data_IF_657045820022
#
_entry.id   IF_657045820022
#
_cell.length_a   1.000
_cell.length_b   1.000
_cell.length_c   1.000
_cell.angle_alpha   90.00
_cell.angle_beta   90.00
_cell.angle_gamma   90.00
#
_symmetry.space_group_name_H-M   'P 1'
#
loop_
_entity.id
_entity.type
_entity.pdbx_description
1 polymer ?
#
# COMPACT_ATOMS: atom_id res chain seq x y z
N UNK A 1 -12.19 9.09 0.58
CA UNK A 1 -11.15 8.79 1.12
C UNK A 1 -10.06 9.92 -0.22
N UNK A 2 -10.84 10.03 -1.18
CA UNK A 2 -10.01 10.99 -2.17
C UNK A 2 -9.59 12.53 -1.90
N UNK A 3 -10.85 12.96 -1.04
CA UNK A 3 -11.13 14.26 -0.59
C UNK A 3 -9.94 14.51 0.37
N UNK A 4 -10.03 13.04 1.56
CA UNK A 4 -9.26 12.88 2.44
C UNK A 4 -7.57 13.37 2.22
N UNK A 5 -7.51 12.63 0.88
CA UNK A 5 -5.93 13.00 0.41
C UNK A 5 -5.88 13.77 0.07
N UNK A 6 -6.76 14.37 -0.64
CA UNK A 6 -6.39 15.78 -1.06
C UNK A 6 -5.82 16.65 0.02
N UNK A 7 -6.81 16.50 1.38
CA UNK A 7 -6.24 17.32 2.65
C UNK A 7 -5.32 17.05 2.75
N UNK A 8 -4.74 15.54 3.08
CA UNK A 8 -3.36 15.36 3.72
C UNK A 8 -2.59 15.82 2.70
N UNK A 9 -2.05 15.47 1.43
CA UNK A 9 -1.53 16.34 0.48
C UNK A 9 -1.14 17.73 0.81
N UNK A 10 -2.10 18.80 1.54
CA UNK A 10 -2.10 19.96 1.53
C UNK A 10 -0.77 19.94 3.05
N UNK A 11 -1.76 19.21 3.86
CA UNK A 11 -0.57 18.97 5.14
C UNK A 11 0.84 18.45 5.14
N UNK A 12 1.34 17.47 4.02
CA UNK A 12 1.74 16.60 4.00
C UNK A 12 3.10 17.83 2.68
N UNK A 13 2.57 18.61 2.44
CA UNK A 13 3.72 19.34 1.80
C UNK A 13 4.50 20.15 2.91
N UNK A 14 5.08 20.07 3.88
CA UNK A 14 5.60 20.41 5.47
C UNK A 14 5.94 19.08 5.24
N UNK A 15 5.92 18.00 5.12
CA UNK A 15 6.77 17.07 5.39
C UNK A 15 6.90 16.32 3.54
N UNK A 16 6.68 16.69 2.96
CA UNK A 16 7.02 16.26 1.83
C UNK A 16 6.24 14.76 1.06
N UNK A 17 5.12 14.61 1.75
CA UNK A 17 4.92 13.16 1.49
C UNK A 17 3.76 13.40 0.52
N UNK A 18 4.03 12.47 -0.73
CA UNK A 18 2.80 12.72 -1.66
C UNK A 18 2.41 11.01 -1.73
N UNK A 19 0.69 10.97 -2.19
CA UNK A 19 0.25 9.60 -1.78
C UNK A 19 -0.09 9.89 -3.35
N UNK A 20 -0.32 8.00 -4.05
CA UNK A 20 -0.79 8.27 -5.36
C UNK A 20 -0.64 6.74 -6.04
N UNK A 21 -1.69 6.88 -7.29
CA UNK A 21 -1.47 5.16 -7.76
C UNK A 21 -0.47 4.87 -7.83
N UNK A 22 0.34 3.50 -7.84
CA UNK A 22 1.05 3.17 -8.22
C UNK A 22 1.60 2.73 -9.91
N UNK A 23 2.61 3.52 -10.27
CA UNK A 23 2.94 3.10 -11.59
C UNK A 23 3.16 2.16 -12.48
N UNK A 24 2.85 1.53 -13.45
CA UNK A 24 3.44 -0.04 -13.92
C UNK A 24 4.90 -0.50 -13.36
N UNK A 25 5.52 0.46 -14.02
CA UNK A 25 7.12 0.72 -14.13
C UNK A 25 7.69 0.59 -12.20
N UNK A 26 6.62 0.92 -11.38
CA UNK A 26 7.09 0.63 -10.05
C UNK A 26 7.11 -0.57 -9.05
N UNK A 27 6.04 -1.13 -10.40
CA UNK A 27 5.77 -3.03 -9.54
C UNK A 27 6.99 -3.34 -8.96
N UNK A 28 8.11 -3.17 -9.28
CA UNK A 28 8.89 -4.34 -8.87
C UNK A 28 9.61 -3.52 -7.46
N UNK A 29 9.99 -1.97 -7.79
CA UNK A 29 10.43 -1.57 -6.55
C UNK A 29 9.09 -1.70 -5.30
N UNK A 30 8.19 -1.56 -5.62
CA UNK A 30 6.84 -1.78 -4.45
C UNK A 30 7.26 -3.48 -4.11
N UNK A 31 7.25 -4.44 -4.82
CA UNK A 31 7.45 -5.69 -4.42
C UNK A 31 8.62 -5.84 -3.13
N UNK A 32 9.94 -5.00 -4.32
CA UNK A 32 11.10 -4.89 -3.09
C UNK A 32 10.83 -4.23 -2.16
N UNK A 33 10.33 -3.24 -1.47
CA UNK A 33 9.81 -2.68 -0.48
C UNK A 33 9.05 -3.65 0.30
N UNK A 34 7.67 -4.34 -0.22
CA UNK A 34 7.11 -5.76 0.67
C UNK A 34 8.00 -6.51 1.34
N UNK A 35 9.41 -6.67 0.37
CA UNK A 35 10.16 -7.96 0.44
C UNK A 35 10.52 -7.56 1.69
N UNK A 36 11.20 -6.30 2.06
CA UNK A 36 12.26 -5.89 2.99
C UNK A 36 11.08 -5.33 4.63
N UNK A 37 10.24 -4.99 4.43
CA UNK A 37 9.34 -4.71 5.30
C UNK A 37 8.86 -6.10 5.92
N UNK A 38 8.97 -6.99 5.33
CA UNK A 38 7.98 -7.84 6.12
C UNK A 38 9.53 -9.85 5.64
N UNK A 39 10.48 -8.84 5.80
CA UNK A 39 11.63 -10.14 6.10
C UNK A 39 11.81 -10.92 7.36
N UNK A 40 11.50 -11.77 7.47
CA UNK A 40 11.62 -12.11 8.82
C UNK A 40 10.61 -12.05 9.74
N UNK A 41 9.62 -11.29 9.39
CA UNK A 41 8.53 -10.28 10.41
C UNK A 41 7.99 -11.99 11.18
N UNK A 42 7.41 -12.71 10.55
CA UNK A 42 6.34 -14.15 10.34
C UNK A 42 6.71 -15.30 10.90
N UNK A 43 7.92 -15.29 9.77
CA UNK A 43 8.55 -16.69 9.35
C UNK A 43 9.75 -16.09 8.82
N UNK A 44 10.92 -17.29 8.43
CA UNK A 44 12.13 -16.81 7.74
C UNK A 44 11.87 -17.02 6.83
N UNK A 45 12.55 -15.41 6.21
CA UNK A 45 12.73 -14.70 4.73
C UNK A 45 10.81 -14.28 4.84
N UNK A 46 10.37 -14.51 3.72
CA UNK A 46 9.03 -13.40 3.71
C UNK A 46 7.81 -14.15 2.48
N UNK A 47 6.80 -13.81 2.59
CA UNK A 47 5.92 -14.46 1.00
C UNK A 47 4.96 -13.33 0.56
N UNK A 48 4.55 -12.20 1.32
CA UNK A 48 4.06 -11.06 1.20
C UNK A 48 4.90 -10.66 -0.31
N UNK A 49 5.48 -10.33 -0.66
CA UNK A 49 5.92 -10.08 -1.58
C UNK A 49 5.52 -10.90 -3.35
N UNK A 50 5.98 -12.00 -3.08
CA UNK A 50 5.14 -12.99 -3.65
C UNK A 50 3.59 -13.04 -3.72
N UNK A 51 2.77 -12.69 -2.45
CA UNK A 51 1.58 -12.22 -2.57
C UNK A 51 1.35 -11.68 -3.37
N UNK A 52 1.73 -10.59 -2.88
CA UNK A 52 1.43 -9.49 -3.51
C UNK A 52 1.44 -9.16 -5.25
N UNK A 53 3.01 -9.98 -6.22
CA UNK A 53 2.99 -9.80 -7.04
C UNK A 53 1.82 -10.97 -7.85
N UNK A 54 1.49 -12.29 -7.26
CA UNK A 54 0.14 -12.66 -7.84
C UNK A 54 -1.27 -12.09 -7.95
N UNK A 55 -1.45 -11.45 -6.60
CA UNK A 55 -2.61 -10.30 -6.45
C UNK A 55 -2.48 -9.25 -7.50
N UNK A 56 -1.91 -9.00 -8.42
CA UNK A 56 -2.32 -8.17 -9.20
C UNK A 56 -2.26 -8.45 -10.40
N UNK A 57 -2.47 -9.92 -10.82
CA UNK A 57 -3.01 -10.61 -11.78
C UNK A 57 -4.22 -11.30 -11.51
N UNK A 58 -4.62 -10.68 -10.31
CA UNK A 58 -6.16 -11.61 -9.77
C UNK A 58 -7.04 -10.66 -10.00
N UNK A 59 -8.16 -11.04 -10.58
CA UNK A 59 -9.35 -9.99 -10.95
C UNK A 59 -10.04 -9.48 -10.01
N UNK A 60 -9.63 -10.17 -8.74
CA UNK A 60 -9.94 -9.54 -7.10
C UNK A 60 -9.58 -7.60 -7.28
N UNK A 61 -8.54 -7.78 -7.68
CA UNK A 61 -7.90 -6.44 -7.40
C UNK A 61 -8.36 -5.12 -8.06
N UNK A 62 -7.74 -4.70 -7.17
CA UNK A 62 -8.28 -2.99 -7.26
C UNK A 62 -7.53 -2.11 -7.47
N UNK A 63 -7.58 -1.80 -8.81
CA UNK A 63 -6.21 -0.52 -9.48
C UNK A 63 -6.10 0.72 -9.07
N UNK A 64 -7.41 0.69 -8.86
CA UNK A 64 -7.98 2.28 -8.17
C UNK A 64 -7.56 2.48 -7.07
N UNK A 65 -7.47 1.75 -6.19
CA UNK A 65 -7.35 1.78 -4.74
C UNK A 65 -5.63 1.43 -4.49
N UNK A 66 -4.56 0.88 -5.36
CA UNK A 66 -3.70 0.48 -5.21
C UNK A 66 -2.31 1.45 -4.99
N UNK A 67 -2.25 2.27 -3.87
CA UNK A 67 -1.63 3.46 -3.36
C UNK A 67 -0.38 2.98 -3.22
N UNK A 68 0.84 4.15 -3.57
CA UNK A 68 2.09 4.00 -3.17
C UNK A 68 2.35 5.43 -2.26
N UNK A 69 2.95 5.63 -1.20
CA UNK A 69 3.77 7.29 -0.43
C UNK A 69 4.91 7.59 -1.07
N UNK A 70 5.12 8.13 -1.42
CA UNK A 70 6.40 8.97 -1.87
C UNK A 70 6.94 9.98 -0.71
N UNK A 71 8.48 9.89 -0.38
CA UNK A 71 8.81 10.70 0.49
C UNK A 71 9.86 11.84 -0.97
N UNK A 72 9.62 13.06 -0.68
CA UNK A 72 10.18 14.06 -1.52
C UNK A 72 11.00 15.33 -0.97
N UNK A 73 12.62 14.44 -1.24
CA UNK A 73 12.96 15.27 0.04
C UNK A 73 13.81 16.50 -0.86
N UNK A 74 14.21 17.40 -0.48
CA UNK A 74 14.27 18.87 -1.57
C UNK A 74 15.59 18.73 -2.22
N UNK A 75 15.50 18.74 -3.63
CA UNK A 75 17.17 18.32 -4.20
C UNK A 75 17.30 17.03 -4.23
N UNK A 76 16.29 15.97 -4.12
CA UNK A 76 16.27 14.41 -4.26
C UNK A 76 15.28 14.14 -4.63
N UNK A 77 15.59 12.28 -5.70
CA UNK A 77 14.87 11.75 -6.13
C UNK A 77 13.28 11.67 -5.36
N UNK A 78 12.11 11.46 -5.72
CA UNK A 78 11.06 10.65 -4.88
C UNK A 78 11.43 9.13 -4.19
N UNK A 79 11.14 9.03 -2.92
CA UNK A 79 11.14 8.03 -2.26
C UNK A 79 10.31 7.26 -1.93
N UNK A 80 10.18 5.51 -2.73
CA UNK A 80 8.83 4.78 -2.37
C UNK A 80 9.41 4.50 -0.65
N UNK A 81 8.39 4.86 0.09
CA UNK A 81 8.45 4.62 1.58
C UNK A 81 6.95 3.78 2.20
N UNK A 82 5.75 3.90 1.06
CA UNK A 82 5.33 2.98 1.46
C UNK A 82 4.23 2.57 0.05
N UNK A 83 3.11 1.62 0.68
CA UNK A 83 2.20 1.09 0.03
C UNK A 83 1.06 0.51 0.51
N UNK A 84 0.26 0.46 -0.29
CA UNK A 84 -1.03 -0.74 -0.25
C UNK A 84 -1.71 -1.12 -1.55
N UNK A 85 -2.40 -2.38 -0.88
CA UNK A 85 -3.45 -2.93 -2.25
C UNK A 85 -4.53 -3.11 -1.40
N UNK A 86 -5.90 -3.35 -2.08
CA UNK A 86 -6.73 -3.85 -1.79
C UNK A 86 -7.61 -4.79 -2.72
N UNK A 87 -8.09 -5.80 -2.39
CA UNK A 87 -9.02 -6.48 -3.19
C UNK A 87 -10.45 -6.67 -2.92
N UNK A 88 -11.36 -7.34 -3.81
CA UNK A 88 -12.70 -7.10 -3.80
C UNK A 88 -12.82 -9.03 -3.37
N UNK A 89 -13.70 -9.20 -2.25
CA UNK A 89 -14.18 -10.38 -1.84
C UNK A 89 -15.32 -10.22 -1.61
N UNK A 90 -15.79 -11.45 -0.58
CA UNK A 90 -17.49 -11.62 0.11
C UNK A 90 -17.29 -11.95 0.95
N UNK A 91 -18.31 -11.80 1.51
CA UNK A 91 -18.81 -12.81 3.30
C UNK A 91 -19.68 -13.37 2.89
N UNK A 92 -19.66 -14.73 3.12
CA UNK A 92 -21.29 -15.70 2.99
C UNK A 92 -21.56 -15.57 4.41
N UNK A 93 -23.33 -14.49 4.44
CA UNK A 93 -23.98 -14.51 5.65
C UNK A 93 -24.79 -15.63 5.96
N UNK A 94 -24.94 -15.52 7.31
CA UNK A 94 -25.76 -17.07 7.75
C UNK A 94 -26.82 -17.25 6.92
N UNK A 95 -27.55 -16.23 6.46
CA UNK A 95 -28.75 -16.31 5.47
C UNK A 95 -28.85 -16.79 3.78
N UNK A 96 -27.79 -17.07 3.63
CA UNK A 96 -26.93 -17.74 2.44
C UNK A 96 -26.57 -16.03 1.56
N UNK A 97 -27.04 -15.35 1.94
CA UNK A 97 -26.10 -14.06 0.73
C UNK A 97 -24.90 -14.07 1.05
N UNK A 98 -24.54 -13.75 0.11
CA UNK A 98 -23.14 -13.03 -0.45
C UNK A 98 -22.80 -11.49 -0.10
N UNK A 99 -22.26 -10.90 0.82
CA UNK A 99 -21.78 -9.43 1.36
C UNK A 99 -20.68 -9.27 0.70
N UNK A 100 -20.44 -8.37 -0.45
CA UNK A 100 -19.04 -7.33 -0.78
C UNK A 100 -18.62 -6.95 0.29
N UNK A 101 -17.46 -7.52 0.04
CA UNK A 101 -16.45 -6.46 0.88
C UNK A 101 -15.15 -6.11 0.30
N UNK A 102 -14.17 -5.19 0.76
CA UNK A 102 -12.81 -5.58 0.53
C UNK A 102 -12.19 -5.40 1.24
N UNK A 103 -11.03 -6.15 1.35
CA UNK A 103 -9.67 -6.42 2.07
C UNK A 103 -8.33 -5.96 1.77
N UNK A 104 -7.51 -5.25 3.01
CA UNK A 104 -6.37 -5.04 2.59
C UNK A 104 -5.50 -6.22 2.26
N UNK A 105 -4.61 -5.86 0.98
CA UNK A 105 -3.60 -6.94 0.90
C UNK A 105 -2.62 -6.75 1.72
N UNK A 106 -1.56 -6.79 1.37
CA UNK A 106 -0.02 -6.39 2.05
C UNK A 106 0.11 -4.98 2.32
N UNK A 107 0.18 -4.25 3.47
CA UNK A 107 0.58 -2.87 3.47
C UNK A 107 1.50 -2.59 3.95
N UNK A 108 2.67 -1.62 3.96
CA UNK A 108 3.51 -1.48 4.53
C UNK A 108 4.27 -0.33 4.68
N UNK A 109 5.08 0.60 5.45
CA UNK A 109 5.88 1.19 5.69
C UNK A 109 7.29 1.17 5.47
N UNK A 110 8.40 1.89 4.77
CA UNK A 110 9.77 1.39 5.00
C UNK A 110 10.14 1.04 5.94
N UNK A 111 11.34 0.26 6.61
CA UNK A 111 11.54 0.11 7.77
C UNK A 111 12.02 1.45 8.36
N UNK A 112 13.03 2.23 7.66
CA UNK A 112 13.57 3.59 8.18
C UNK A 112 12.38 4.36 8.75
N UNK A 113 11.63 4.43 8.10
CA UNK A 113 9.99 5.08 8.54
C UNK A 113 9.06 4.81 9.29
N UNK A 114 9.19 3.63 9.86
CA UNK A 114 8.41 3.31 11.11
C UNK A 114 8.00 3.67 12.10
N UNK A 115 6.96 3.52 12.82
CA UNK A 115 6.89 4.89 13.93
C UNK A 115 7.18 6.11 14.17
N UNK A 116 6.69 6.97 13.06
CA UNK A 116 7.00 8.13 12.58
C UNK A 116 5.52 8.49 12.52
N UNK A 117 4.70 8.23 11.85
CA UNK A 117 3.18 8.17 11.93
C UNK A 117 2.83 8.54 10.62
N UNK A 118 3.53 7.59 9.65
CA UNK A 118 2.97 7.80 8.19
C UNK A 118 1.79 7.14 7.67
N UNK A 119 2.14 5.99 8.24
CA UNK A 119 1.01 4.77 8.13
C UNK A 119 -0.29 5.33 8.48
N UNK A 120 -1.01 5.98 9.08
CA UNK A 120 -1.78 6.68 9.88
C UNK A 120 -2.41 7.81 8.60
N UNK A 121 -1.77 8.03 7.39
CA UNK A 121 -2.30 9.40 6.76
C UNK A 121 -2.44 8.59 5.68
N UNK A 122 -2.12 7.17 5.15
CA UNK A 122 -2.01 6.55 3.70
C UNK A 122 -3.85 6.08 4.16
N UNK A 123 -3.58 5.91 4.49
CA UNK A 123 -4.12 4.26 4.46
C UNK A 123 -6.05 4.22 5.43
#
# INVERSE_FOLDING_TARGET
MFTIIRKETKKWEKSNIMIRLEKKEEHQKVENLVRESFWNVYCPGCLEHYVLHQLRNDPAFVPELDFVMLLNEKGKEDKLIGQNMFMRTSIKADDGRNIPIMTMGPICIKNEYKRKGYGRYDF
#
